data_IF_074996589033
#
_entry.id   IF_074996589033
#
_cell.length_a   1.000
_cell.length_b   1.000
_cell.length_c   1.000
_cell.angle_alpha   90.00
_cell.angle_beta   90.00
_cell.angle_gamma   90.00
#
_symmetry.space_group_name_H-M   'P 1'
#
loop_
_entity.id
_entity.type
_entity.pdbx_description
1 polymer ?
#
# COMPACT_ATOMS: atom_id res chain seq x y z
N UNK A 1 -3.00 -20.21 4.58
CA UNK A 1 -2.39 -19.87 3.53
C UNK A 1 -1.01 -20.61 3.18
N UNK A 2 -1.45 -21.05 1.92
CA UNK A 2 0.12 -21.44 1.13
C UNK A 2 -0.21 -20.93 -0.25
N UNK A 3 -0.39 -19.59 -0.37
CA UNK A 3 -0.01 -18.90 -1.26
C UNK A 3 0.57 -18.20 -2.11
N UNK A 4 0.39 -17.40 -3.07
CA UNK A 4 1.88 -16.42 -3.84
C UNK A 4 2.57 -16.16 -2.87
N UNK A 5 2.05 -15.03 -1.78
CA UNK A 5 3.03 -14.69 -1.06
C UNK A 5 3.86 -15.52 -0.15
N UNK A 6 3.28 -16.82 0.32
CA UNK A 6 4.09 -17.14 1.04
C UNK A 6 5.50 -17.97 0.02
N UNK A 7 5.14 -18.11 -1.18
CA UNK A 7 6.26 -18.64 -2.36
C UNK A 7 7.16 -17.28 -2.07
N UNK A 8 6.99 -15.69 -2.39
CA UNK A 8 7.79 -14.79 -2.22
C UNK A 8 8.38 -14.92 -1.04
N UNK A 9 8.17 -15.40 -0.13
CA UNK A 9 8.46 -15.44 1.08
C UNK A 9 9.91 -15.97 1.10
N UNK A 10 9.54 -17.14 1.07
CA UNK A 10 10.24 -18.81 0.80
C UNK A 10 11.57 -18.45 0.59
N UNK A 11 11.75 -17.91 -1.16
CA UNK A 11 12.53 -16.86 -1.87
C UNK A 11 13.59 -15.81 -1.27
N UNK A 12 12.70 -15.23 -0.59
CA UNK A 12 13.13 -14.05 0.48
C UNK A 12 14.34 -14.78 1.75
N UNK A 13 13.96 -15.84 2.24
CA UNK A 13 14.45 -16.70 3.53
C UNK A 13 15.87 -17.46 2.36
N UNK A 14 15.99 -17.46 1.70
CA UNK A 14 16.70 -18.98 0.59
C UNK A 14 17.86 -17.57 0.30
N UNK A 15 17.59 -16.44 0.28
CA UNK A 15 18.43 -15.15 0.29
C UNK A 15 19.71 -14.91 1.08
N UNK A 16 20.95 -14.50 1.21
CA UNK A 16 21.74 -14.14 2.17
C UNK A 16 21.67 -12.40 2.00
N UNK A 17 20.90 -11.93 3.41
CA UNK A 17 20.33 -10.56 3.31
C UNK A 17 20.64 -9.76 4.62
N UNK A 18 20.79 -8.25 4.47
CA UNK A 18 20.51 -7.44 5.84
C UNK A 18 19.35 -7.52 6.38
N UNK A 19 18.43 -8.26 5.54
CA UNK A 19 16.74 -9.08 6.36
C UNK A 19 16.70 -9.53 7.40
N UNK A 20 16.09 -8.67 8.69
CA UNK A 20 16.03 -9.04 9.64
C UNK A 20 14.58 -9.87 10.15
N UNK A 21 13.99 -9.26 9.29
CA UNK A 21 12.42 -10.30 9.49
C UNK A 21 11.25 -10.34 8.25
N UNK A 22 10.47 -10.57 8.33
CA UNK A 22 9.53 -10.77 7.61
C UNK A 22 8.06 -11.13 7.58
N UNK A 23 7.21 -9.86 8.03
CA UNK A 23 5.53 -10.40 7.99
C UNK A 23 4.73 -10.60 7.31
N UNK A 24 4.57 -11.35 6.57
CA UNK A 24 3.39 -11.34 5.35
C UNK A 24 2.06 -12.02 6.18
N UNK A 25 0.82 -10.70 5.83
CA UNK A 25 -0.08 -10.90 6.22
C UNK A 25 -1.02 -10.08 5.50
N UNK A 26 -2.72 -10.28 5.65
CA UNK A 26 -3.64 -9.77 4.66
C UNK A 26 -4.39 -8.90 6.31
N UNK A 27 -4.13 -8.90 7.13
CA UNK A 27 -4.55 -7.91 8.04
C UNK A 27 -3.67 -6.53 7.97
N UNK A 28 -4.80 -5.36 8.17
CA UNK A 28 -4.09 -4.06 8.01
C UNK A 28 -3.31 -3.58 9.16
N UNK A 29 -4.15 -3.88 10.21
CA UNK A 29 -3.53 -3.62 11.86
C UNK A 29 -2.18 -4.43 11.66
N UNK A 30 -1.97 -5.73 11.41
CA UNK A 30 -0.58 -6.06 11.57
C UNK A 30 0.76 -5.44 10.36
N UNK A 31 0.06 -5.62 9.43
CA UNK A 31 0.34 -4.78 8.42
C UNK A 31 1.60 -3.29 8.35
N UNK A 32 0.54 -2.69 9.29
CA UNK A 32 1.01 -1.30 9.18
C UNK A 32 1.19 -0.62 10.41
N UNK A 33 1.14 -1.90 11.48
CA UNK A 33 1.96 -1.76 12.93
C UNK A 33 3.23 -0.97 12.78
N UNK A 34 3.48 0.07 13.43
CA UNK A 34 4.66 0.60 13.81
C UNK A 34 5.01 1.21 12.70
N UNK A 35 5.01 1.09 11.24
CA UNK A 35 5.01 1.67 9.92
C UNK A 35 6.27 2.88 10.12
N UNK A 36 7.58 2.76 9.71
CA UNK A 36 8.14 4.13 9.39
C UNK A 36 8.26 4.74 7.66
N UNK A 37 7.80 3.81 7.05
CA UNK A 37 7.74 3.80 5.34
C UNK A 37 7.06 3.18 4.88
N UNK A 38 6.16 3.32 3.82
CA UNK A 38 4.70 2.46 3.35
C UNK A 38 4.91 2.75 1.53
N UNK A 39 4.88 2.04 0.96
CA UNK A 39 4.76 1.26 -0.70
C UNK A 39 3.44 0.84 -1.43
N UNK A 40 2.68 1.86 -1.63
CA UNK A 40 1.41 1.60 -2.26
C UNK A 40 1.37 1.49 -3.34
N UNK A 41 2.02 -0.52 -3.56
CA UNK A 41 2.17 -1.01 -4.77
C UNK A 41 0.16 -1.19 -5.73
N UNK A 42 -0.50 -1.37 -4.94
CA UNK A 42 -1.46 -1.74 -5.19
C UNK A 42 -2.52 -1.16 -5.76
N UNK A 43 -2.92 -1.07 -7.08
CA UNK A 43 -3.94 -0.24 -7.78
C UNK A 43 -4.88 -1.25 -8.34
N UNK A 44 -6.39 -1.11 -8.76
CA UNK A 44 -6.78 -1.48 -10.14
C UNK A 44 -6.36 -1.39 -11.35
N UNK A 45 -5.95 -2.53 -12.00
CA UNK A 45 -5.39 -2.24 -13.19
C UNK A 45 -6.55 -1.97 -14.12
N UNK A 46 -6.06 -1.41 -15.20
CA UNK A 46 -6.65 -0.64 -16.03
C UNK A 46 -7.51 -2.04 -17.20
N UNK A 47 -8.42 -2.80 -16.94
CA UNK A 47 -8.88 -3.52 -18.39
C UNK A 47 -9.70 -3.52 -19.20
N UNK A 48 -9.86 -4.48 -20.57
CA UNK A 48 -10.39 -3.79 -21.47
C UNK A 48 -11.82 -3.04 -21.50
N UNK A 49 -12.38 -2.54 -21.97
CA UNK A 49 -13.44 -2.34 -21.52
C UNK A 49 -14.07 -1.34 -20.18
N UNK A 50 -12.75 -1.15 -19.50
CA UNK A 50 -13.35 -0.21 -18.60
C UNK A 50 -13.12 1.08 -18.41
N UNK A 51 -14.17 2.22 -18.14
CA UNK A 51 -13.99 3.45 -18.68
C UNK A 51 -12.85 4.25 -17.40
N UNK A 52 -12.66 4.70 -17.83
CA UNK A 52 -11.66 6.02 -17.00
C UNK A 52 -12.03 6.38 -15.70
N UNK A 53 -13.55 6.11 -15.48
CA UNK A 53 -14.69 6.88 -14.36
C UNK A 53 -14.68 6.17 -13.58
N UNK A 54 -14.60 4.62 -13.81
CA UNK A 54 -15.02 3.41 -12.76
C UNK A 54 -13.37 2.99 -12.63
N UNK A 55 -12.69 3.04 -12.85
CA UNK A 55 -10.97 2.87 -12.40
C UNK A 55 -10.78 4.00 -11.35
N UNK A 56 -11.12 4.72 -11.76
CA UNK A 56 -10.88 6.09 -10.16
C UNK A 56 -11.89 5.78 -9.14
N UNK A 57 -13.52 5.35 -9.60
CA UNK A 57 -14.37 5.18 -8.89
C UNK A 57 -13.43 3.93 -8.13
N UNK A 58 -12.93 2.80 -8.25
CA UNK A 58 -12.72 1.50 -7.90
C UNK A 58 -11.41 2.34 -7.15
N UNK A 59 -10.28 2.85 -7.09
CA UNK A 59 -8.79 3.48 -6.91
C UNK A 59 -9.50 4.28 -5.86
N UNK A 60 -10.69 5.14 -5.82
CA UNK A 60 -11.01 5.88 -4.87
C UNK A 60 -11.24 5.34 -3.33
N UNK A 61 -12.03 3.96 -3.72
CA UNK A 61 -12.10 3.17 -2.57
C UNK A 61 -11.18 1.79 -1.83
N UNK A 62 -10.16 2.13 -2.11
CA UNK A 62 -9.08 1.56 -2.57
C UNK A 62 -8.17 2.48 -1.28
N UNK A 63 -7.69 3.66 -1.92
CA UNK A 63 -6.84 4.46 -1.08
C UNK A 63 -7.65 5.50 -0.32
N UNK A 64 -8.29 5.22 -0.34
CA UNK A 64 -9.30 5.89 0.80
C UNK A 64 -9.48 4.57 2.40
N UNK A 65 -9.36 3.46 2.27
CA UNK A 65 -9.07 2.78 2.95
C UNK A 65 -7.52 2.76 3.57
N UNK A 66 -7.01 2.63 2.45
CA UNK A 66 -5.35 2.46 2.62
C UNK A 66 -4.65 3.77 4.12
N UNK A 67 -5.72 5.09 3.64
CA UNK A 67 -5.19 6.38 3.80
C UNK A 67 -5.73 6.11 5.06
N UNK A 68 -6.94 5.61 5.42
CA UNK A 68 -7.33 5.44 7.14
C UNK A 68 -6.83 4.48 7.90
N UNK A 69 -6.44 3.03 7.27
CA UNK A 69 -5.54 2.37 8.06
C UNK A 69 -4.15 3.05 8.25
N UNK A 70 -3.46 3.79 7.34
CA UNK A 70 -2.06 4.22 7.38
C UNK A 70 -2.17 5.18 8.75
N UNK A 71 -3.40 6.01 8.75
CA UNK A 71 -3.63 6.66 10.29
C UNK A 71 -3.95 6.28 11.34
N UNK A 72 -4.67 5.08 11.05
CA UNK A 72 -4.81 4.57 12.81
C UNK A 72 -3.65 4.21 13.12
N UNK A 73 -3.17 2.99 12.44
CA UNK A 73 -2.00 1.65 12.69
C UNK A 73 -0.50 2.38 12.74
N UNK A 74 -0.28 3.02 11.50
CA UNK A 74 1.18 3.66 11.29
C UNK A 74 1.77 4.72 12.15
N UNK A 75 3.47 5.32 11.99
CA UNK A 75 3.50 6.16 13.03
C UNK A 75 3.27 7.90 12.50
N UNK A 76 3.38 8.46 13.27
CA UNK A 76 2.79 10.30 12.93
C UNK A 76 3.82 10.53 11.90
N UNK A 77 5.27 9.73 11.95
CA UNK A 77 6.41 10.14 10.95
C UNK A 77 6.10 9.41 9.57
N UNK A 78 5.44 7.96 9.83
CA UNK A 78 5.48 7.20 8.30
C UNK A 78 5.35 8.11 6.91
N UNK A 79 6.47 7.65 6.28
CA UNK A 79 6.61 8.21 4.93
C UNK A 79 6.14 7.43 3.61
N UNK A 80 5.18 7.73 2.56
CA UNK A 80 4.42 7.43 1.94
C UNK A 80 4.77 7.17 0.44
N UNK A 81 5.29 6.46 -0.08
CA UNK A 81 5.19 6.57 -1.43
C UNK A 81 3.75 5.52 -2.20
N UNK A 82 3.50 6.00 -3.06
CA UNK A 82 2.39 5.61 -3.82
C UNK A 82 2.75 5.41 -5.27
N UNK A 83 2.92 4.42 -6.03
CA UNK A 83 3.74 3.95 -7.01
C UNK A 83 1.86 2.98 -7.69
N UNK A 84 0.94 2.79 -7.18
CA UNK A 84 -0.28 2.32 -8.24
C UNK A 84 -0.91 3.19 -8.99
N UNK A 85 -1.08 2.82 -10.14
CA UNK A 85 -1.45 4.49 -10.64
C UNK A 85 -3.06 4.33 -10.95
N UNK A 86 -3.34 5.37 -11.15
CA UNK A 86 -2.95 6.71 -11.07
C UNK A 86 -2.34 7.51 -10.07
N UNK A 87 -0.83 7.17 -9.95
CA UNK A 87 0.08 7.42 -8.87
C UNK A 87 -0.31 8.54 -8.10
N UNK A 88 -1.00 10.01 -8.79
CA UNK A 88 -0.84 11.52 -7.71
C UNK A 88 -2.30 11.53 -7.38
N UNK A 89 -2.96 11.12 -8.10
CA UNK A 89 -4.62 11.06 -7.65
C UNK A 89 -4.54 9.93 -5.96
N UNK A 90 -4.20 8.80 -6.50
CA UNK A 90 -3.92 7.66 -5.65
C UNK A 90 -3.37 8.32 -4.71
N UNK A 91 -2.51 8.80 -4.32
CA UNK A 91 -1.82 9.42 -3.45
C UNK A 91 -2.78 10.59 -2.53
N UNK A 92 -3.38 11.84 -3.39
CA UNK A 92 -3.75 12.30 -3.02
C UNK A 92 -5.02 12.15 -2.47
N UNK A 93 -6.20 11.13 -2.77
CA UNK A 93 -6.87 10.45 -1.52
C UNK A 93 -6.42 9.76 -0.52
N UNK A 94 -5.54 9.08 -0.72
CA UNK A 94 -4.66 8.31 0.86
C UNK A 94 -4.08 9.55 1.41
N UNK A 95 -3.85 10.58 1.28
CA UNK A 95 -3.42 11.91 1.68
C UNK A 95 -4.35 12.91 2.50
N UNK A 96 -5.75 12.71 1.99
CA UNK A 96 -6.70 13.29 2.80
C UNK A 96 -6.84 13.62 4.83
N UNK A 97 -6.30 12.15 4.48
CA UNK A 97 -6.38 12.29 6.48
C UNK A 97 -5.03 13.14 7.14
N UNK A 98 -3.84 13.41 6.59
CA UNK A 98 -2.59 13.39 7.05
C UNK A 98 -2.53 14.99 6.74
N UNK A 99 -1.18 15.35 6.97
CA UNK A 99 -0.69 16.70 6.54
C UNK A 99 0.18 16.37 5.61
N UNK A 100 -0.06 17.39 4.31
CA UNK A 100 0.27 17.73 3.46
C UNK A 100 2.25 17.00 2.57
N UNK A 101 2.61 16.94 4.03
CA UNK A 101 4.28 16.62 3.46
C UNK A 101 4.46 14.89 3.89
N UNK A 102 3.57 13.88 4.02
CA UNK A 102 3.63 12.86 3.91
C UNK A 102 3.58 11.58 2.81
N UNK A 103 3.62 11.79 1.49
CA UNK A 103 2.79 11.60 0.53
C UNK A 103 4.14 11.81 -0.59
N UNK A 104 4.59 11.21 -1.32
CA UNK A 104 5.55 10.49 -2.62
C UNK A 104 4.59 10.49 -3.61
N UNK A 105 4.37 10.21 -5.25
CA UNK A 105 4.18 9.80 -5.77
C UNK A 105 4.25 9.66 -7.21
#
# INVERSE_FOLDING_TARGET
MKGVLDGVLMELQDCPSLLKDVITTDKEEIALKDMVVAILLGSMPKRDGTERKDLLKANVKIFKCQGAALKKYARKSVKVIVVGNPANTNGLIASSPFPRRTFVA
#
